data_IF_082565700911
#
_entry.id   IF_082565700911
#
_cell.length_a   1.000
_cell.length_b   1.000
_cell.length_c   1.000
_cell.angle_alpha   90.00
_cell.angle_beta   90.00
_cell.angle_gamma   90.00
#
_symmetry.space_group_name_H-M   'P 1'
#
loop_
_entity.id
_entity.type
_entity.pdbx_description
1 polymer ?
#
# COMPACT_ATOMS: atom_id res chain seq x y z
N UNK A 1 38.43 67.75 16.35
CA UNK A 1 38.20 67.80 17.54
C UNK A 1 36.58 67.56 18.01
N UNK A 2 36.73 66.76 18.71
CA UNK A 2 35.28 66.09 19.35
C UNK A 2 35.75 64.65 19.63
N UNK A 3 35.68 64.14 20.53
CA UNK A 3 35.03 63.08 21.80
C UNK A 3 34.44 62.25 21.72
N UNK A 4 34.81 61.09 21.63
CA UNK A 4 34.94 60.41 22.96
C UNK A 4 33.81 60.14 23.48
N UNK A 5 32.83 59.07 23.20
CA UNK A 5 31.76 58.25 23.66
C UNK A 5 31.56 57.01 24.52
N UNK A 6 31.70 56.93 25.90
CA UNK A 6 32.11 55.76 26.72
C UNK A 6 31.06 55.37 26.81
N UNK A 7 30.71 53.86 26.33
CA UNK A 7 29.22 53.03 26.46
C UNK A 7 29.82 52.11 27.56
N UNK A 8 29.66 52.17 28.46
CA UNK A 8 29.77 51.22 29.34
C UNK A 8 28.93 49.89 29.35
N UNK A 9 29.96 48.61 29.30
CA UNK A 9 29.47 47.30 29.49
C UNK A 9 28.67 46.96 30.69
N UNK A 10 27.27 46.52 29.53
CA UNK A 10 26.39 45.68 30.62
C UNK A 10 26.42 44.46 30.50
N UNK A 11 27.14 43.47 30.60
CA UNK A 11 26.67 42.09 30.47
C UNK A 11 25.49 41.61 30.81
N UNK A 12 24.79 40.79 30.16
CA UNK A 12 23.22 40.25 30.36
C UNK A 12 24.04 38.62 30.61
N UNK A 13 23.86 38.64 31.69
CA UNK A 13 24.16 37.32 31.98
C UNK A 13 23.70 35.98 31.32
N UNK A 14 24.10 35.07 31.09
CA UNK A 14 23.44 33.90 30.89
C UNK A 14 22.38 33.34 31.00
N UNK A 15 21.14 33.54 30.64
CA UNK A 15 20.50 32.72 30.75
C UNK A 15 19.80 31.72 29.56
N UNK A 16 20.72 30.43 29.98
CA UNK A 16 20.44 29.39 29.42
C UNK A 16 19.21 28.93 29.07
N UNK A 17 18.10 28.89 28.71
CA UNK A 17 16.95 27.96 28.72
C UNK A 17 17.27 26.67 28.66
N UNK A 18 16.62 26.40 30.45
CA UNK A 18 16.51 24.95 30.90
C UNK A 18 14.92 24.47 29.52
N UNK A 19 15.16 24.05 28.41
CA UNK A 19 14.52 23.52 28.35
C UNK A 19 15.13 21.96 28.08
N UNK A 20 15.15 21.11 29.25
CA UNK A 20 15.07 19.59 29.19
C UNK A 20 13.93 19.34 28.49
N UNK A 21 13.86 19.08 27.21
CA UNK A 21 13.25 17.81 26.67
C UNK A 21 13.25 16.82 27.08
N UNK A 22 12.63 16.37 28.44
CA UNK A 22 12.20 14.68 28.96
C UNK A 22 11.74 14.20 27.18
N UNK A 23 12.85 13.58 26.47
CA UNK A 23 12.14 12.82 25.09
C UNK A 23 11.45 11.64 26.53
N UNK A 24 10.29 11.48 26.69
CA UNK A 24 9.57 10.31 27.28
C UNK A 24 9.83 9.21 26.18
N UNK A 25 10.95 8.34 26.42
CA UNK A 25 11.37 7.05 25.62
C UNK A 25 10.22 6.78 26.17
N UNK A 26 8.94 6.47 25.21
CA UNK A 26 8.05 5.90 25.95
C UNK A 26 7.99 4.44 25.63
N UNK A 27 8.14 3.38 27.00
CA UNK A 27 8.21 2.05 26.78
C UNK A 27 7.55 0.94 25.49
N UNK A 28 8.76 0.13 25.68
CA UNK A 28 8.07 -0.55 24.86
C UNK A 28 7.19 -2.15 25.00
N UNK A 29 5.89 -1.96 24.67
CA UNK A 29 4.60 -2.98 24.89
C UNK A 29 4.93 -3.99 23.84
N UNK A 30 4.95 -4.34 23.01
CA UNK A 30 5.53 -5.22 21.92
C UNK A 30 6.50 -5.09 21.29
N UNK A 31 7.56 -5.68 20.62
CA UNK A 31 8.59 -6.11 19.94
C UNK A 31 8.29 -6.89 19.07
N UNK A 32 8.48 -6.75 18.06
CA UNK A 32 8.35 -7.62 16.60
C UNK A 32 9.53 -7.82 16.04
N UNK A 33 10.92 -8.48 16.41
CA UNK A 33 12.09 -8.02 15.77
C UNK A 33 12.17 -7.91 14.07
N UNK A 34 12.32 -6.57 13.65
CA UNK A 34 12.95 -6.44 12.31
C UNK A 34 11.53 -6.27 11.04
N UNK A 35 9.94 -6.16 12.29
CA UNK A 35 8.80 -6.32 11.49
C UNK A 35 8.28 -4.71 12.20
N UNK A 36 7.84 -5.11 13.46
CA UNK A 36 7.30 -3.57 14.07
C UNK A 36 7.71 -3.45 15.10
N UNK A 37 7.51 -2.09 16.41
CA UNK A 37 7.80 -2.06 17.28
C UNK A 37 5.99 -1.67 18.12
N UNK A 38 5.82 -1.55 19.37
CA UNK A 38 4.57 -1.21 19.42
C UNK A 38 4.86 -0.44 21.07
N UNK A 39 4.64 0.64 20.99
CA UNK A 39 5.07 1.49 22.23
C UNK A 39 3.44 1.33 23.59
N UNK A 40 4.07 1.62 24.44
CA UNK A 40 2.91 1.72 25.49
C UNK A 40 1.75 2.76 25.70
N UNK A 41 2.50 3.76 24.93
CA UNK A 41 1.78 5.31 24.67
C UNK A 41 0.90 5.35 23.46
N UNK A 42 1.07 3.59 22.55
CA UNK A 42 0.45 3.58 20.98
C UNK A 42 1.10 4.04 19.96
N UNK A 43 2.09 4.69 20.39
CA UNK A 43 3.61 4.64 19.50
C UNK A 43 3.45 3.52 18.28
N UNK A 44 3.54 3.25 17.32
CA UNK A 44 4.30 2.68 16.11
C UNK A 44 5.10 2.53 15.52
N UNK A 45 6.22 2.11 15.39
CA UNK A 45 7.49 2.19 14.70
C UNK A 45 7.36 0.58 13.58
N UNK A 46 7.07 1.12 12.14
CA UNK A 46 7.66 -0.53 11.05
C UNK A 46 8.84 -0.64 11.03
N UNK A 47 9.86 -1.22 10.70
CA UNK A 47 10.85 -1.61 10.21
C UNK A 47 10.86 -2.28 8.83
N UNK A 48 9.65 -2.86 8.55
CA UNK A 48 9.74 -3.67 7.34
C UNK A 48 8.12 -2.38 6.68
N UNK A 49 8.84 -2.50 5.27
CA UNK A 49 8.14 -1.67 4.54
C UNK A 49 7.02 -0.41 4.48
N UNK A 50 8.26 0.41 4.89
CA UNK A 50 8.54 1.87 4.96
C UNK A 50 9.04 2.79 3.79
N UNK A 51 9.74 2.01 2.59
CA UNK A 51 9.88 2.32 1.44
C UNK A 51 8.53 2.47 0.69
N UNK A 52 8.93 3.15 -0.40
CA UNK A 52 7.69 3.34 -1.41
C UNK A 52 8.11 4.29 -3.34
N UNK A 53 7.48 3.13 -3.84
CA UNK A 53 8.10 3.32 -5.24
C UNK A 53 6.50 3.58 -5.76
N UNK A 54 6.89 4.67 -6.74
CA UNK A 54 6.00 5.14 -7.17
C UNK A 54 5.26 4.37 -8.16
N UNK A 55 3.97 4.89 -9.33
CA UNK A 55 3.41 4.39 -10.30
C UNK A 55 4.39 4.82 -11.23
N UNK A 56 4.93 3.92 -12.27
CA UNK A 56 5.56 3.96 -13.13
C UNK A 56 5.49 2.86 -14.64
N UNK A 57 6.33 3.55 -15.93
CA UNK A 57 5.98 2.78 -16.78
C UNK A 57 7.61 2.05 -17.12
N UNK A 58 7.30 0.81 -17.80
CA UNK A 58 8.38 0.47 -17.80
C UNK A 58 8.06 -0.06 -19.60
N UNK A 59 8.98 -0.52 -20.18
CA UNK A 59 9.24 -1.35 -21.38
C UNK A 59 8.40 -2.54 -21.08
N UNK A 60 7.99 -2.89 -19.73
CA UNK A 60 7.26 -4.54 -19.62
C UNK A 60 6.02 -4.31 -18.96
N UNK A 61 5.61 -2.96 -18.17
CA UNK A 61 5.00 -2.70 -16.95
C UNK A 61 4.89 -1.89 -16.19
N UNK A 62 3.44 -1.34 -16.82
CA UNK A 62 3.08 0.15 -16.30
C UNK A 62 1.82 0.19 -15.47
N UNK A 63 2.50 0.78 -14.32
CA UNK A 63 1.36 1.04 -13.09
C UNK A 63 0.92 2.13 -12.86
N UNK A 64 -0.12 1.80 -11.85
CA UNK A 64 -1.27 3.13 -11.36
C UNK A 64 -1.65 2.86 -10.04
N UNK A 65 -1.76 3.90 -9.42
CA UNK A 65 -2.83 3.59 -8.48
C UNK A 65 -4.02 4.33 -8.18
N UNK A 66 -5.01 3.34 -7.83
CA UNK A 66 -6.49 3.88 -7.57
C UNK A 66 -7.21 3.97 -6.23
N UNK A 67 -8.20 4.60 -5.81
CA UNK A 67 -8.77 4.71 -4.80
C UNK A 67 -10.59 3.98 -4.74
N UNK A 68 -10.72 2.64 -4.37
CA UNK A 68 -11.91 2.39 -4.31
C UNK A 68 -12.81 3.06 -3.94
N UNK A 69 -12.70 3.77 -3.08
CA UNK A 69 -13.88 4.27 -1.65
C UNK A 69 -13.32 5.60 -1.77
N UNK A 70 -14.46 6.52 -2.44
CA UNK A 70 -14.59 7.92 -2.38
C UNK A 70 -14.57 9.03 -1.17
N UNK A 71 -15.44 7.58 0.23
CA UNK A 71 -15.24 8.17 1.76
C UNK A 71 -14.38 7.68 1.97
N UNK A 72 -13.45 6.56 1.50
CA UNK A 72 -12.23 6.07 2.57
C UNK A 72 -11.28 6.54 1.73
N UNK A 73 -10.67 7.45 1.94
CA UNK A 73 -9.52 8.07 1.37
C UNK A 73 -8.00 7.67 1.34
N UNK A 74 -7.84 6.26 2.03
CA UNK A 74 -6.74 5.93 2.90
C UNK A 74 -6.43 4.14 1.89
N UNK A 75 -7.33 3.85 1.54
CA UNK A 75 -7.42 2.67 0.68
C UNK A 75 -6.94 2.71 -0.80
N UNK A 76 -5.82 2.78 -1.08
CA UNK A 76 -5.60 2.85 -2.68
C UNK A 76 -4.39 1.54 -3.21
N UNK A 77 -5.13 1.10 -4.42
CA UNK A 77 -4.79 -0.78 -4.79
C UNK A 77 -4.07 0.13 -6.22
N UNK A 78 -2.89 -1.10 -6.15
CA UNK A 78 -2.00 -0.52 -7.22
C UNK A 78 -2.66 -1.71 -8.61
N UNK A 79 -3.04 -1.17 -9.71
CA UNK A 79 -2.73 -2.08 -10.66
C UNK A 79 -1.70 -1.74 -11.58
N UNK A 80 -1.58 -2.80 -12.32
CA UNK A 80 -0.65 -3.45 -13.41
C UNK A 80 -1.43 -3.68 -14.64
N UNK A 81 -0.41 -3.29 -15.72
CA UNK A 81 -0.70 -4.10 -17.06
C UNK A 81 0.41 -4.25 -17.90
N UNK A 82 0.47 -5.36 -18.82
CA UNK A 82 1.94 -5.73 -19.37
C UNK A 82 1.70 -4.53 -20.21
N UNK A 83 3.05 -3.79 -20.63
CA UNK A 83 3.72 -2.81 -22.04
C UNK A 83 3.52 -3.70 -22.97
N UNK A 84 2.59 -3.17 -23.99
CA UNK A 84 1.95 -3.43 -24.96
C UNK A 84 3.86 -3.68 -25.78
N UNK A 85 4.15 -4.27 -26.48
CA UNK A 85 5.52 -4.30 -26.81
C UNK A 85 5.60 -4.25 -28.77
N UNK A 86 4.44 -3.54 -29.13
CA UNK A 86 4.77 -3.32 -30.55
C UNK A 86 3.50 -2.37 -30.66
N UNK A 87 3.30 -1.42 -31.08
CA UNK A 87 2.24 0.24 -31.77
C UNK A 87 1.45 -0.93 -33.22
N UNK A 88 2.24 -1.76 -32.95
CA UNK A 88 0.93 -2.74 -34.37
C UNK A 88 0.35 -3.43 -33.67
N UNK A 89 -0.02 -3.69 -32.09
CA UNK A 89 -1.29 -4.47 -31.55
C UNK A 89 -2.40 -3.83 -31.84
N UNK A 90 -3.18 -4.09 -32.62
CA UNK A 90 -4.42 -3.43 -32.82
C UNK A 90 -5.49 -3.61 -31.95
N UNK A 91 -6.66 -3.34 -31.03
CA UNK A 91 -7.19 -4.11 -30.25
C UNK A 91 -7.70 -5.48 -30.56
N UNK A 92 -7.81 -5.96 -31.86
CA UNK A 92 -7.94 -7.14 -32.23
C UNK A 92 -6.85 -8.60 -32.47
N UNK A 93 -5.54 -7.67 -31.76
CA UNK A 93 -4.73 -8.77 -31.77
C UNK A 93 -3.76 -9.03 -30.09
N UNK A 94 -4.51 -7.87 -29.42
CA UNK A 94 -4.21 -7.95 -27.65
C UNK A 94 -5.68 -8.54 -27.19
N UNK A 95 -5.60 -9.99 -27.09
CA UNK A 95 -7.40 -10.03 -26.35
C UNK A 95 -6.99 -9.75 -24.88
N UNK A 96 -7.90 -10.30 -24.06
CA UNK A 96 -8.16 -9.91 -22.89
C UNK A 96 -7.70 -10.95 -22.28
N UNK A 97 -6.76 -10.98 -21.16
CA UNK A 97 -5.83 -11.52 -20.00
C UNK A 97 -6.22 -11.65 -19.06
N UNK A 98 -5.71 -12.99 -18.49
CA UNK A 98 -6.04 -13.22 -17.03
C UNK A 98 -5.92 -12.36 -16.00
N UNK A 99 -6.73 -12.49 -15.05
CA UNK A 99 -6.36 -10.88 -14.20
C UNK A 99 -6.26 -12.21 -12.78
N UNK A 100 -5.32 -11.40 -12.35
CA UNK A 100 -4.61 -11.70 -10.90
C UNK A 100 -4.87 -10.87 -9.64
N UNK A 101 -5.48 -11.27 -8.73
CA UNK A 101 -5.41 -9.95 -7.62
C UNK A 101 -4.59 -10.67 -6.78
N UNK A 102 -3.65 -9.58 -6.10
CA UNK A 102 -2.84 -10.13 -5.34
C UNK A 102 -2.59 -9.51 -3.85
N UNK A 103 -2.70 -10.07 -2.83
CA UNK A 103 -2.83 -9.54 -1.74
C UNK A 103 -1.11 -9.75 -0.77
N UNK A 104 -0.29 -8.88 -0.66
CA UNK A 104 0.79 -8.64 0.18
C UNK A 104 1.00 -9.49 1.46
N UNK A 105 2.31 -9.36 1.84
CA UNK A 105 2.79 -10.17 3.10
C UNK A 105 2.82 -8.99 4.13
N UNK A 106 3.82 -9.32 5.14
CA UNK A 106 3.98 -8.47 6.03
C UNK A 106 2.86 -8.91 7.39
N UNK A 107 2.84 -10.00 7.43
CA UNK A 107 2.13 -10.27 9.00
C UNK A 107 0.75 -9.53 9.18
N UNK A 108 0.17 -8.94 8.17
CA UNK A 108 -1.20 -8.28 8.36
C UNK A 108 -0.79 -6.60 9.11
N UNK A 109 0.96 -6.46 9.41
CA UNK A 109 1.01 -5.32 10.11
C UNK A 109 2.10 -4.46 9.63
N UNK A 110 2.75 -4.85 8.41
CA UNK A 110 3.60 -4.65 7.85
C UNK A 110 4.02 -4.50 5.80
N UNK A 111 3.92 -3.69 5.43
CA UNK A 111 4.34 -3.82 3.65
C UNK A 111 3.19 -2.85 3.14
N UNK A 112 3.07 -2.90 2.05
CA UNK A 112 1.83 -2.32 1.03
C UNK A 112 2.42 -2.90 -0.31
N UNK A 113 1.00 -2.80 -1.47
CA UNK A 113 1.49 -2.86 -2.86
C UNK A 113 2.79 -2.10 -3.41
N UNK A 114 2.88 -0.30 -2.60
CA UNK A 114 3.91 0.78 -3.11
C UNK A 114 4.99 0.06 -2.76
N UNK A 115 5.51 -0.76 -1.22
CA UNK A 115 6.74 -1.20 -1.20
C UNK A 115 7.37 -1.88 -2.28
N UNK A 116 8.71 -1.59 -2.07
CA UNK A 116 9.62 -1.98 -3.67
C UNK A 116 9.95 -3.81 -3.62
N UNK A 117 9.58 -4.23 -2.54
CA UNK A 117 9.81 -6.08 -2.43
C UNK A 117 8.34 -6.40 -3.43
N UNK A 118 7.10 -5.77 -2.74
CA UNK A 118 5.49 -6.14 -3.55
C UNK A 118 5.97 -5.77 -4.94
N UNK A 119 5.96 -4.44 -4.97
CA UNK A 119 5.72 -3.83 -6.80
C UNK A 119 6.53 -4.44 -7.73
N UNK A 120 7.84 -5.12 -7.18
CA UNK A 120 8.67 -5.69 -8.15
C UNK A 120 8.93 -6.85 -8.16
N UNK A 121 8.24 -7.81 -7.39
CA UNK A 121 7.55 -9.01 -7.63
C UNK A 121 6.02 -9.13 -7.92
N UNK A 122 5.15 -8.31 -7.89
CA UNK A 122 3.91 -8.59 -8.89
C UNK A 122 4.54 -7.81 -10.29
N UNK A 123 5.18 -6.91 -10.48
CA UNK A 123 5.68 -6.55 -12.29
C UNK A 123 6.51 -7.62 -12.85
N UNK A 124 7.05 -8.62 -11.68
CA UNK A 124 7.55 -9.37 -12.50
C UNK A 124 6.68 -10.81 -13.28
N UNK A 125 5.87 -10.99 -12.27
CA UNK A 125 4.38 -11.73 -12.62
C UNK A 125 3.98 -11.14 -13.84
N UNK A 126 3.44 -9.88 -13.82
CA UNK A 126 2.49 -9.38 -14.77
C UNK A 126 3.37 -9.39 -16.31
N UNK A 127 5.03 -9.39 -16.14
CA UNK A 127 5.78 -9.03 -17.39
C UNK A 127 6.01 -10.49 -17.88
N UNK A 128 6.19 -11.41 -16.80
CA UNK A 128 6.22 -12.84 -17.66
C UNK A 128 4.95 -13.79 -17.86
N UNK A 129 4.26 -13.40 -16.99
CA UNK A 129 3.13 -14.31 -17.29
C UNK A 129 1.73 -13.57 -18.26
N UNK A 130 2.10 -12.35 -18.38
CA UNK A 130 0.94 -11.04 -19.55
C UNK A 130 0.01 -11.19 -18.81
N UNK A 131 -0.28 -11.07 -17.41
CA UNK A 131 -1.73 -10.87 -16.86
C UNK A 131 -1.70 -9.69 -16.53
N UNK A 132 -3.18 -9.65 -16.42
CA UNK A 132 -3.57 -7.92 -15.57
C UNK A 132 -3.34 -7.81 -13.86
N UNK A 133 -2.87 -7.21 -13.28
CA UNK A 133 -2.85 -7.31 -12.01
C UNK A 133 -3.92 -6.45 -11.10
N UNK A 134 -4.18 -6.49 -9.94
CA UNK A 134 -4.32 -5.60 -8.82
C UNK A 134 -4.03 -5.69 -7.31
N UNK A 135 -2.91 -5.08 -7.14
CA UNK A 135 -2.50 -5.59 -5.44
C UNK A 135 -3.01 -5.10 -4.83
N UNK A 136 -3.42 -5.50 -3.78
CA UNK A 136 -4.50 -4.81 -2.64
C UNK A 136 -4.12 -3.92 -1.64
N UNK A 137 -3.95 -3.07 -0.98
CA UNK A 137 -3.60 -2.36 0.41
C UNK A 137 -4.58 -2.45 1.17
N UNK A 138 -4.42 -3.58 1.62
CA UNK A 138 -5.65 -4.14 3.00
C UNK A 138 -4.99 -3.00 3.90
N UNK A 139 -5.63 -2.51 5.36
CA UNK A 139 -5.59 -1.75 6.64
C UNK A 139 -4.21 -2.91 7.36
N UNK A 140 -3.76 -2.36 7.68
CA UNK A 140 -2.48 -2.56 9.09
C UNK A 140 -2.77 -2.21 10.23
N UNK A 141 -2.38 -3.80 10.86
CA UNK A 141 -2.58 -4.24 12.78
C UNK A 141 -1.39 -3.01 13.54
N UNK A 142 -1.18 -2.68 14.41
CA UNK A 142 -2.08 -2.86 15.57
C UNK A 142 -3.18 -1.67 15.38
N UNK A 143 -3.06 -0.45 14.81
CA UNK A 143 -3.95 0.44 13.83
C UNK A 143 -5.51 -0.26 13.84
N UNK A 144 -5.78 -1.01 12.99
CA UNK A 144 -6.44 -1.30 12.42
C UNK A 144 -6.49 -3.02 12.37
N UNK A 145 -6.54 -3.95 13.80
CA UNK A 145 -6.81 -5.08 13.70
C UNK A 145 -7.83 -6.05 13.66
N UNK A 146 -7.72 -6.99 12.84
CA UNK A 146 -8.55 -8.45 12.46
C UNK A 146 -10.18 -7.98 12.99
N UNK A 147 -11.00 -8.08 12.35
CA UNK A 147 -11.03 -8.69 10.78
C UNK A 147 -10.93 -7.29 9.91
N UNK A 148 -10.34 -6.36 10.28
CA UNK A 148 -9.94 -5.07 8.90
C UNK A 148 -9.57 -5.10 7.71
N UNK A 149 -8.14 -6.28 7.46
CA UNK A 149 -7.49 -6.42 6.54
C UNK A 149 -8.77 -7.52 5.65
N UNK A 150 -9.67 -8.10 6.29
CA UNK A 150 -9.99 -9.41 5.21
C UNK A 150 -11.31 -8.40 5.23
N UNK A 151 -12.17 -7.55 5.58
CA UNK A 151 -13.26 -6.71 5.09
C UNK A 151 -12.63 -6.03 3.96
N UNK A 152 -11.52 -5.28 3.70
CA UNK A 152 -10.40 -4.49 2.55
C UNK A 152 -10.53 -5.53 1.63
N UNK A 153 -9.89 -6.98 2.08
CA UNK A 153 -9.28 -7.91 0.43
C UNK A 153 -10.87 -8.09 -0.21
N UNK A 154 -12.09 -7.66 1.12
CA UNK A 154 -13.17 -8.35 0.82
C UNK A 154 -14.15 -7.37 -0.23
N UNK A 155 -13.88 -6.16 -0.17
CA UNK A 155 -13.82 -4.80 -0.03
C UNK A 155 -13.51 -4.64 -2.52
N UNK A 156 -12.19 -5.13 -1.95
CA UNK A 156 -11.59 -4.65 -3.22
C UNK A 156 -12.00 -6.27 -4.10
N UNK A 157 -12.18 -7.46 -3.62
CA UNK A 157 -12.72 -8.42 -4.77
C UNK A 157 -13.94 -8.44 -5.22
N UNK A 158 -15.02 -7.44 -4.68
CA UNK A 158 -15.84 -7.19 -4.69
C UNK A 158 -16.38 -6.00 -5.88
N UNK A 159 -15.06 -4.97 -5.80
CA UNK A 159 -14.96 -3.74 -6.72
C UNK A 159 -14.43 -4.10 -7.72
N UNK A 160 -13.32 -5.33 -7.58
CA UNK A 160 -13.20 -6.03 -9.17
C UNK A 160 -14.33 -6.77 -9.48
N UNK A 161 -14.67 -7.30 -8.71
CA UNK A 161 -15.93 -8.25 -9.78
C UNK A 161 -17.09 -7.65 -10.35
N UNK A 162 -17.07 -6.10 -9.77
CA UNK A 162 -18.13 -4.91 -10.28
C UNK A 162 -17.99 -4.41 -12.05
N UNK A 163 -16.55 -5.06 -12.13
CA UNK A 163 -15.79 -4.86 -13.77
C UNK A 163 -16.63 -5.75 -14.60
N UNK A 164 -17.25 -6.93 -14.26
CA UNK A 164 -17.00 -8.47 -15.06
C UNK A 164 -17.88 -8.01 -16.31
N UNK A 165 -18.79 -7.36 -16.05
CA UNK A 165 -19.81 -6.71 -17.29
C UNK A 165 -19.10 -5.51 -18.44
N UNK A 166 -17.72 -5.25 -18.33
CA UNK A 166 -17.18 -4.12 -18.72
C UNK A 166 -17.17 -3.06 -18.85
N UNK A 167 -18.15 -2.52 -17.85
CA UNK A 167 -18.80 -0.97 -17.49
C UNK A 167 -18.63 -0.74 -16.57
N UNK A 168 -17.62 -1.50 -15.16
CA UNK A 168 -17.10 -0.77 -14.26
C UNK A 168 -16.54 0.68 -14.21
N UNK A 169 -15.86 1.45 -13.38
CA UNK A 169 -15.43 2.44 -13.30
C UNK A 169 -13.85 2.52 -13.77
N UNK A 170 -13.28 1.45 -13.69
CA UNK A 170 -11.80 1.24 -14.37
C UNK A 170 -11.58 0.60 -15.47
N UNK A 171 -11.44 1.77 -16.44
CA UNK A 171 -11.28 1.25 -17.91
C UNK A 171 -9.64 0.04 -17.92
N UNK A 172 -9.06 -0.17 -17.21
CA UNK A 172 -8.10 -1.26 -17.54
C UNK A 172 -8.77 -2.60 -17.22
N UNK A 173 -9.16 -2.86 -16.47
CA UNK A 173 -10.29 -3.85 -16.16
C UNK A 173 -11.23 -4.07 -16.95
N UNK A 174 -12.30 -3.35 -17.60
CA UNK A 174 -13.01 -3.66 -18.65
C UNK A 174 -12.24 -3.85 -19.98
N UNK A 175 -11.23 -3.07 -19.82
CA UNK A 175 -10.63 -3.23 -21.74
C UNK A 175 -9.67 -4.38 -21.85
N UNK A 176 -9.01 -4.83 -20.32
CA UNK A 176 -7.45 -6.00 -20.28
C UNK A 176 -7.74 -7.37 -20.14
N UNK A 177 -8.51 -6.94 -19.17
CA UNK A 177 -9.12 -8.11 -17.69
C UNK A 177 -9.96 -9.36 -18.48
N UNK A 178 -9.42 -10.02 -18.63
CA UNK A 178 -10.66 -11.74 -18.75
C UNK A 178 -11.34 -12.21 -17.38
N UNK A 179 -12.56 -12.04 -17.15
CA UNK A 179 -13.14 -12.32 -15.75
C UNK A 179 -13.52 -13.74 -15.96
N UNK A 180 -13.21 -14.68 -17.35
CA UNK A 180 -13.15 -15.90 -17.15
C UNK A 180 -11.63 -16.61 -16.83
N UNK A 181 -11.01 -16.03 -16.33
CA UNK A 181 -9.98 -16.47 -16.06
C UNK A 181 -8.84 -15.24 -14.66
N UNK A 182 -9.93 -15.70 -13.44
CA UNK A 182 -9.56 -15.07 -12.48
C UNK A 182 -8.52 -15.91 -11.61
N UNK A 183 -7.28 -14.92 -10.86
CA UNK A 183 -6.80 -16.20 -9.59
C UNK A 183 -6.33 -14.71 -8.72
N UNK A 184 -6.19 -15.70 -7.31
CA UNK A 184 -5.65 -14.83 -6.47
C UNK A 184 -4.50 -15.35 -5.96
N UNK A 185 -3.76 -14.39 -5.31
CA UNK A 185 -2.26 -14.48 -4.80
C UNK A 185 -2.05 -13.68 -3.54
N UNK A 186 -1.76 -15.04 -2.37
CA UNK A 186 -0.52 -13.84 -1.91
C UNK A 186 0.65 -14.04 -1.38
N UNK A 187 1.46 -13.60 -0.63
CA UNK A 187 2.65 -14.05 -0.36
C UNK A 187 2.28 -14.52 1.72
N UNK A 188 3.38 -15.72 2.38
CA UNK A 188 3.11 -15.08 3.68
C UNK A 188 1.49 -14.92 4.48
N UNK A 189 1.19 -13.60 5.26
CA UNK A 189 -0.07 -13.52 5.80
C UNK A 189 -1.39 -13.27 4.70
N UNK A 190 -0.91 -12.84 3.20
CA UNK A 190 -1.62 -12.03 2.45
C UNK A 190 -2.21 -13.52 1.80
N UNK A 191 -1.19 -14.90 1.42
CA UNK A 191 -2.00 -15.75 1.49
C UNK A 191 -2.85 -16.34 2.84
N UNK A 192 -3.42 -16.15 3.66
CA UNK A 192 -4.28 -16.34 4.21
C UNK A 192 -4.99 -14.86 4.43
N UNK A 193 -5.39 -13.76 4.11
CA UNK A 193 -6.08 -12.80 3.61
C UNK A 193 -7.38 -12.99 2.11
N UNK A 194 -6.65 -14.09 1.34
CA UNK A 194 -7.08 -14.61 0.11
C UNK A 194 -8.52 -15.56 0.63
N UNK A 195 -8.14 -16.05 1.67
CA UNK A 195 -9.18 -16.89 2.11
C UNK A 195 -10.08 -16.13 3.15
N UNK A 196 -11.81 -15.89 2.55
CA UNK A 196 -12.31 -15.13 3.82
C UNK A 196 -13.10 -16.11 4.46
N UNK A 197 -13.40 -16.15 5.48
CA UNK A 197 -13.69 -17.04 5.89
C UNK A 197 -15.54 -16.87 5.86
N UNK A 198 -16.44 -17.13 5.45
CA UNK A 198 -17.63 -17.02 5.12
C UNK A 198 -18.29 -16.99 6.55
N UNK A 199 -18.81 -15.79 7.09
CA UNK A 199 -19.48 -16.05 7.91
C UNK A 199 -20.78 -16.95 8.53
N UNK A 200 -20.76 -18.06 9.08
CA UNK A 200 -21.96 -18.92 9.24
C UNK A 200 -22.82 -18.20 10.12
N UNK A 201 -24.36 -17.23 9.02
CA UNK A 201 -25.54 -16.82 8.69
C UNK A 201 -25.40 -15.66 7.78
N UNK A 202 -26.18 -16.47 6.86
CA UNK A 202 -27.56 -15.39 6.61
C UNK A 202 -28.01 -16.35 5.73
N UNK A 203 -29.16 -17.54 6.26
CA UNK A 203 -29.89 -18.67 5.32
C UNK A 203 -30.82 -18.35 4.93
N UNK A 204 -31.42 -18.48 3.79
CA UNK A 204 -32.67 -18.35 2.74
C UNK A 204 -33.28 -16.96 2.13
#
# INVERSE_FOLDING_TARGET
>A
MGLSGFAIYLSPSSLSPLWTTTQTTSEVAHDFPGLIRVFTDGGIQRFTGTDFVPPSTTPHVTSKDITLHPHSTTLSERLFLPTPQTAAATRRNNPPRALLIYFHGGALCASSPFTANYHNYVAAIVAEAKVVAVSVDYRLAPELPIPAAYEDSWAALQWVASHRNKDGQEPWLNEHADFGRVFLAGDSAGANTNYAPRRPGLGH
#
